data_IF_387558684348
#
_entry.id   IF_387558684348
#
_cell.length_a   1.000
_cell.length_b   1.000
_cell.length_c   1.000
_cell.angle_alpha   90.00
_cell.angle_beta   90.00
_cell.angle_gamma   90.00
#
_symmetry.space_group_name_H-M   'P 1'
#
loop_
_entity.id
_entity.type
_entity.pdbx_description
1 polymer ?
#
# COMPACT_ATOMS: atom_id res chain seq x y z
N UNK A 1 5.75 -15.16 -23.62
CA UNK A 1 5.11 -14.14 -22.58
C UNK A 1 4.23 -13.18 -23.50
N UNK A 2 3.15 -13.14 -23.17
CA UNK A 2 2.08 -11.91 -23.66
C UNK A 2 2.52 -10.65 -23.74
N UNK A 3 2.74 -9.79 -24.36
CA UNK A 3 3.34 -8.13 -24.37
C UNK A 3 1.79 -7.35 -23.71
N UNK A 4 1.78 -6.13 -23.26
CA UNK A 4 0.89 -5.59 -23.01
C UNK A 4 -0.27 -5.52 -23.91
N UNK A 5 -0.11 -5.29 -24.56
CA UNK A 5 -0.91 -4.89 -25.95
C UNK A 5 -1.47 -6.02 -26.26
N UNK A 6 -1.32 -7.30 -26.03
CA UNK A 6 -1.68 -8.55 -26.28
C UNK A 6 -2.34 -9.31 -25.24
N UNK A 7 -2.49 -8.62 -24.03
CA UNK A 7 -3.29 -8.74 -23.07
C UNK A 7 -4.54 -8.12 -22.87
N UNK A 8 -4.42 -6.50 -23.28
CA UNK A 8 -5.27 -5.58 -23.41
C UNK A 8 -6.34 -6.02 -24.92
N UNK A 9 -5.69 -6.49 -25.92
CA UNK A 9 -6.61 -7.03 -27.20
C UNK A 9 -7.20 -8.29 -27.25
N UNK A 10 -6.82 -9.01 -25.99
CA UNK A 10 -7.70 -10.24 -25.65
C UNK A 10 -9.23 -10.05 -24.67
N UNK A 11 -9.01 -8.98 -24.54
CA UNK A 11 -10.28 -8.79 -23.42
C UNK A 11 -11.28 -8.36 -24.43
N UNK A 12 -12.28 -8.97 -24.88
CA UNK A 12 -13.30 -8.36 -26.53
C UNK A 12 -14.05 -7.10 -25.95
N UNK A 13 -14.71 -7.27 -24.77
CA UNK A 13 -15.33 -6.02 -24.63
C UNK A 13 -14.27 -5.58 -23.02
N UNK A 14 -13.87 -4.20 -22.95
CA UNK A 14 -13.43 -3.68 -21.50
C UNK A 14 -14.35 -3.83 -20.45
N UNK A 15 -13.81 -4.19 -19.10
CA UNK A 15 -14.81 -4.31 -17.95
C UNK A 15 -15.77 -3.04 -17.25
N UNK A 16 -16.61 -2.62 -17.48
CA UNK A 16 -17.21 -1.63 -17.23
C UNK A 16 -17.21 -1.10 -15.46
N UNK A 17 -16.17 -2.00 -14.98
CA UNK A 17 -15.94 -1.11 -13.61
C UNK A 17 -14.43 -1.26 -13.14
N UNK A 18 -13.83 -0.36 -12.25
CA UNK A 18 -12.26 -0.51 -12.12
C UNK A 18 -11.86 -2.29 -11.46
N UNK A 19 -12.81 -2.42 -10.79
CA UNK A 19 -12.95 -3.61 -9.92
C UNK A 19 -12.87 -4.76 -10.77
N UNK A 20 -13.43 -4.68 -11.85
CA UNK A 20 -13.60 -5.24 -13.16
C UNK A 20 -12.21 -5.59 -13.76
N UNK A 21 -11.96 -4.19 -13.93
CA UNK A 21 -10.40 -3.75 -14.40
C UNK A 21 -9.26 -4.70 -13.95
N UNK A 22 -9.03 -4.87 -12.40
CA UNK A 22 -8.69 -5.38 -11.58
C UNK A 22 -8.50 -6.78 -11.92
N UNK A 23 -9.94 -7.38 -11.93
CA UNK A 23 -9.91 -8.99 -11.96
C UNK A 23 -9.14 -9.13 -13.15
N UNK A 24 -9.21 -8.55 -14.16
CA UNK A 24 -9.13 -8.88 -15.25
C UNK A 24 -7.48 -8.97 -15.79
N UNK A 25 -7.11 -7.83 -14.89
CA UNK A 25 -5.43 -7.67 -15.37
C UNK A 25 -4.57 -8.06 -14.41
N UNK A 26 -4.78 -8.52 -13.34
CA UNK A 26 -3.90 -8.76 -12.12
C UNK A 26 -2.89 -9.66 -12.07
N UNK A 27 -3.30 -10.57 -12.72
CA UNK A 27 -2.12 -11.96 -13.02
C UNK A 27 -1.17 -11.36 -13.66
N UNK A 28 -1.66 -11.21 -15.31
CA UNK A 28 -0.86 -10.14 -16.31
C UNK A 28 -0.02 -9.50 -15.98
N UNK A 29 -0.37 -8.30 -15.22
CA UNK A 29 0.79 -7.31 -14.69
C UNK A 29 1.47 -7.96 -13.67
N UNK A 30 0.92 -8.89 -12.62
CA UNK A 30 1.85 -9.95 -11.45
C UNK A 30 2.82 -10.63 -12.40
N UNK A 31 2.55 -11.08 -13.63
CA UNK A 31 3.69 -11.63 -14.65
C UNK A 31 4.68 -10.77 -15.04
N UNK A 32 4.22 -9.79 -15.27
CA UNK A 32 5.15 -8.61 -16.26
C UNK A 32 5.92 -8.01 -14.84
N UNK A 33 5.38 -7.56 -14.07
CA UNK A 33 6.30 -7.20 -12.29
C UNK A 33 7.38 -8.08 -12.25
N UNK A 34 6.99 -9.33 -12.63
CA UNK A 34 7.89 -10.29 -12.39
C UNK A 34 9.38 -10.59 -13.58
N UNK A 35 8.99 -9.92 -14.69
CA UNK A 35 10.11 -10.11 -15.43
C UNK A 35 10.90 -8.90 -15.20
N UNK A 36 11.18 -8.26 -14.47
CA UNK A 36 12.17 -6.90 -13.85
C UNK A 36 12.78 -7.59 -12.55
N UNK A 37 12.20 -8.61 -12.34
CA UNK A 37 13.75 -9.72 -10.94
C UNK A 37 14.49 -10.05 -11.60
N UNK A 38 15.88 -9.54 -11.36
CA UNK A 38 16.71 -10.04 -11.78
C UNK A 38 16.91 -11.80 -11.38
N UNK A 39 18.04 -12.46 -12.00
CA UNK A 39 18.37 -14.12 -11.70
C UNK A 39 19.72 -13.74 -10.98
N UNK A 40 20.07 -14.34 -10.06
CA UNK A 40 21.51 -14.86 -9.21
C UNK A 40 22.29 -14.98 -10.28
N UNK A 41 23.81 -14.42 -10.01
CA UNK A 41 24.95 -15.44 -10.96
C UNK A 41 25.27 -16.71 -9.77
N UNK A 42 24.82 -16.79 -8.88
CA UNK A 42 25.43 -17.99 -7.40
C UNK A 42 23.56 -18.71 -7.19
N UNK A 43 23.59 -20.06 -7.57
CA UNK A 43 22.41 -21.26 -7.14
C UNK A 43 21.85 -20.33 -5.38
N UNK A 44 22.96 -20.43 -4.68
CA UNK A 44 22.39 -19.83 -3.28
C UNK A 44 21.88 -18.02 -3.12
N UNK A 45 22.01 -17.32 -4.16
CA UNK A 45 21.78 -16.15 -4.43
C UNK A 45 20.53 -15.98 -4.88
N UNK A 46 19.85 -16.94 -5.57
CA UNK A 46 18.86 -17.56 -5.84
C UNK A 46 17.85 -18.11 -4.79
N UNK A 47 18.45 -18.96 -4.55
CA UNK A 47 17.28 -19.97 -3.04
C UNK A 47 17.17 -19.00 -1.93
N UNK A 48 18.42 -18.06 -1.50
CA UNK A 48 18.27 -17.17 -0.51
C UNK A 48 17.51 -16.09 0.08
N UNK A 49 17.30 -15.60 -1.96
CA UNK A 49 17.26 -14.15 -2.29
C UNK A 49 15.85 -14.16 -3.11
N UNK A 50 16.50 -14.17 -4.45
CA UNK A 50 14.99 -14.32 -5.38
C UNK A 50 14.61 -14.98 -5.44
N UNK A 51 14.38 -16.68 -5.35
CA UNK A 51 13.08 -16.79 -5.08
C UNK A 51 12.64 -17.32 -4.11
N UNK A 52 12.64 -16.95 -2.79
CA UNK A 52 11.61 -16.30 -1.46
C UNK A 52 10.97 -14.60 -2.39
N UNK A 53 11.67 -13.70 -2.64
CA UNK A 53 11.19 -11.97 -3.06
C UNK A 53 10.27 -12.75 -4.30
N UNK A 54 10.75 -13.68 -5.42
CA UNK A 54 9.89 -13.86 -6.52
C UNK A 54 8.52 -14.66 -5.88
N UNK A 55 8.34 -15.44 -4.83
CA UNK A 55 7.08 -16.28 -4.43
C UNK A 55 6.32 -14.88 -3.17
N UNK A 56 7.06 -14.72 -2.97
CA UNK A 56 6.19 -13.46 -2.25
C UNK A 56 5.14 -12.42 -3.29
N UNK A 57 5.89 -12.26 -3.95
CA UNK A 57 5.10 -11.35 -5.05
C UNK A 57 4.45 -11.87 -5.74
N UNK A 58 4.21 -13.27 -6.08
CA UNK A 58 3.34 -13.91 -6.40
C UNK A 58 2.46 -14.15 -5.81
N UNK A 59 2.36 -13.78 -4.66
CA UNK A 59 1.91 -14.49 -3.77
C UNK A 59 0.00 -13.71 -3.55
N UNK A 60 -0.44 -13.35 -4.44
CA UNK A 60 -1.87 -12.33 -4.85
C UNK A 60 -1.68 -11.04 -4.92
N UNK A 61 -2.63 -10.21 -4.74
CA UNK A 61 -2.83 -8.77 -5.07
C UNK A 61 -3.29 -8.70 -6.30
N UNK A 62 -4.46 -7.46 -5.61
CA UNK A 62 -4.98 -7.22 -6.99
C UNK A 62 -4.27 -6.05 -8.08
N UNK A 63 -2.71 -6.04 -7.69
CA UNK A 63 -2.09 -5.26 -8.76
C UNK A 63 -2.80 -3.73 -8.90
N UNK A 64 -3.46 -2.76 -8.15
CA UNK A 64 -3.98 -1.58 -8.69
C UNK A 64 -3.31 -0.80 -8.86
N UNK A 65 -1.95 -0.71 -8.23
CA UNK A 65 -0.72 0.66 -8.24
C UNK A 65 -0.28 0.22 -9.64
N UNK A 66 0.05 -0.44 -10.61
CA UNK A 66 0.89 -0.55 -11.66
C UNK A 66 -0.72 -0.38 -12.69
N UNK A 67 -1.90 -0.68 -11.93
CA UNK A 67 -2.65 -0.45 -12.97
C UNK A 67 -3.45 0.59 -13.07
N UNK A 68 -3.01 1.82 -12.24
CA UNK A 68 -3.54 2.93 -11.94
C UNK A 68 -2.68 4.02 -13.03
N UNK A 69 -1.38 3.06 -12.26
CA UNK A 69 0.23 4.12 -13.68
C UNK A 69 -0.62 3.55 -15.29
N UNK A 70 -0.32 2.60 -15.44
CA UNK A 70 -0.59 2.27 -16.54
C UNK A 70 -2.74 3.02 -17.38
N UNK A 71 -3.62 3.23 -16.54
CA UNK A 71 -4.73 3.75 -16.93
C UNK A 71 -4.53 5.34 -16.89
N UNK A 72 -3.51 5.84 -15.94
CA UNK A 72 -3.26 7.69 -16.21
C UNK A 72 -2.19 7.71 -17.54
N UNK A 73 -1.48 6.83 -17.32
CA UNK A 73 -0.41 6.90 -18.71
C UNK A 73 -1.69 7.15 -20.39
N UNK A 74 -2.44 6.20 -20.30
CA UNK A 74 -3.61 6.22 -21.29
C UNK A 74 -4.59 7.36 -21.43
N UNK A 75 -4.72 7.57 -20.39
CA UNK A 75 -5.35 8.82 -19.72
C UNK A 75 -4.84 10.55 -20.49
N UNK A 76 -3.79 10.86 -20.55
CA UNK A 76 -3.35 11.62 -21.27
C UNK A 76 -2.85 11.56 -22.86
N UNK A 77 -3.20 10.23 -23.05
CA UNK A 77 -2.92 9.49 -24.55
C UNK A 77 -1.30 9.09 -24.69
N UNK A 78 -0.67 8.87 -23.64
CA UNK A 78 -0.21 7.92 -24.31
C UNK A 78 0.48 6.47 -24.02
N UNK A 79 1.46 6.25 -24.52
CA UNK A 79 1.73 4.90 -24.50
C UNK A 79 2.09 3.77 -23.44
N UNK A 80 0.92 3.07 -22.72
CA UNK A 80 1.11 2.56 -21.61
C UNK A 80 2.39 1.26 -21.62
N UNK A 81 2.80 0.73 -23.02
CA UNK A 81 4.57 -0.04 -22.96
C UNK A 81 5.30 0.26 -22.49
N UNK A 82 5.38 2.12 -22.88
CA UNK A 82 6.69 2.67 -21.68
C UNK A 82 6.05 2.88 -20.36
N UNK A 83 5.26 3.06 -19.76
CA UNK A 83 5.10 2.89 -18.21
C UNK A 83 5.50 1.24 -17.66
N UNK A 84 6.15 -0.05 -18.09
CA UNK A 84 5.73 -1.11 -17.87
C UNK A 84 6.72 -0.80 -16.39
N UNK A 85 8.22 -0.93 -16.88
CA UNK A 85 9.41 -0.12 -16.10
C UNK A 85 8.63 0.48 -15.26
N UNK A 86 8.51 1.59 -15.07
CA UNK A 86 7.82 2.72 -13.42
C UNK A 86 6.49 1.49 -13.04
N UNK A 87 5.74 1.05 -13.27
CA UNK A 87 4.28 0.01 -12.86
C UNK A 87 5.25 -0.77 -11.94
N UNK A 88 6.40 -1.43 -12.74
CA UNK A 88 7.13 -2.45 -11.77
C UNK A 88 7.88 -1.84 -10.52
N UNK A 89 8.62 -1.12 -11.00
CA UNK A 89 9.56 -0.39 -9.71
C UNK A 89 7.88 0.23 -8.57
N UNK A 90 7.09 0.19 -9.04
CA UNK A 90 6.13 1.00 -7.84
C UNK A 90 5.76 -0.30 -7.15
N UNK A 91 5.54 -1.05 -8.06
CA UNK A 91 5.34 -2.96 -7.29
C UNK A 91 6.16 -3.36 -6.30
N UNK A 92 7.65 -3.24 -6.87
CA UNK A 92 8.49 -3.47 -5.77
C UNK A 92 8.38 -3.13 -5.09
N UNK A 93 8.53 -1.44 -5.03
CA UNK A 93 8.18 -0.82 -3.67
C UNK A 93 7.40 -1.16 -2.74
N UNK A 94 5.97 -1.79 -3.23
CA UNK A 94 5.09 -2.26 -2.16
C UNK A 94 5.45 -3.46 -2.02
N UNK A 95 6.04 -3.98 -2.57
CA UNK A 95 6.80 -5.80 -1.97
C UNK A 95 7.43 -5.47 -1.11
N UNK A 96 8.79 -4.42 -0.74
CA UNK A 96 9.72 -4.14 0.20
C UNK A 96 8.71 -3.59 1.48
N UNK A 97 7.60 -2.69 0.89
CA UNK A 97 7.06 -2.04 2.20
C UNK A 97 6.02 -3.27 2.91
N UNK A 98 5.68 -4.33 2.01
CA UNK A 98 4.92 -5.66 3.01
C UNK A 98 5.80 -6.32 3.34
N UNK A 99 6.83 -6.83 3.11
CA UNK A 99 7.79 -7.54 3.81
C UNK A 99 8.26 -6.94 5.06
N UNK A 100 8.81 -5.36 5.16
CA UNK A 100 9.32 -4.88 6.08
C UNK A 100 8.22 -3.93 7.18
N UNK A 101 6.95 -3.80 6.60
CA UNK A 101 5.63 -4.29 7.65
C UNK A 101 5.34 -5.17 8.12
N UNK A 102 5.54 -6.44 7.70
CA UNK A 102 5.03 -7.85 8.43
C UNK A 102 6.41 -7.99 9.36
N UNK A 103 7.25 -7.45 9.60
CA UNK A 103 8.33 -7.88 10.24
C UNK A 103 8.11 -6.74 11.58
N UNK A 104 8.13 -5.35 11.05
CA UNK A 104 7.43 -4.37 12.46
C UNK A 104 6.43 -4.78 13.02
N UNK A 105 5.42 -5.28 12.37
CA UNK A 105 4.23 -5.86 13.01
C UNK A 105 4.12 -7.09 13.41
N UNK A 106 4.98 -7.87 13.61
CA UNK A 106 5.16 -9.43 14.00
C UNK A 106 4.25 -10.32 13.00
N UNK A 107 3.50 -10.07 12.41
CA UNK A 107 2.54 -10.42 11.78
C UNK A 107 2.99 -12.23 11.28
N UNK A 108 2.45 -13.22 11.51
CA UNK A 108 2.14 -14.61 11.20
C UNK A 108 1.73 -14.80 9.27
N UNK A 109 0.81 -14.54 8.74
CA UNK A 109 0.33 -14.47 7.85
C UNK A 109 0.24 -13.05 6.71
N UNK A 110 0.55 -13.10 5.59
CA UNK A 110 -0.04 -12.42 4.70
C UNK A 110 -1.08 -13.05 3.47
N UNK A 111 -2.29 -12.53 3.55
CA UNK A 111 -2.79 -12.86 2.34
C UNK A 111 -3.40 -14.64 2.12
N UNK A 112 -3.23 -15.12 3.62
CA UNK A 112 -3.51 -16.25 4.06
C UNK A 112 -2.36 -16.90 3.94
N UNK A 113 -0.91 -16.94 3.40
CA UNK A 113 0.31 -18.06 3.87
C UNK A 113 1.19 -17.09 4.36
N UNK A 114 2.07 -17.90 5.01
CA UNK A 114 3.00 -17.58 6.07
C UNK A 114 4.06 -16.33 5.65
N UNK A 115 4.07 -15.13 6.42
CA UNK A 115 5.31 -14.22 6.20
C UNK A 115 6.39 -14.65 5.62
N UNK A 116 7.44 -13.57 4.98
CA UNK A 116 8.88 -14.34 5.10
C UNK A 116 9.68 -14.31 5.74
N UNK A 117 9.60 -13.78 6.96
CA UNK A 117 10.39 -13.61 7.61
C UNK A 117 9.88 -14.88 8.92
N UNK A 118 8.74 -15.34 8.79
CA UNK A 118 8.30 -16.32 9.37
C UNK A 118 9.31 -17.98 8.24
N UNK A 119 9.10 -18.01 7.51
CA UNK A 119 9.42 -18.75 6.76
C UNK A 119 11.39 -18.79 6.55
N UNK A 120 11.62 -17.77 5.93
CA UNK A 120 13.47 -17.74 5.62
C UNK A 120 14.09 -16.74 6.93
N UNK A 121 13.56 -16.64 7.94
CA UNK A 121 14.39 -15.52 9.01
C UNK A 121 14.14 -14.12 8.96
N UNK A 122 14.39 -13.24 9.80
CA UNK A 122 13.75 -11.93 9.63
C UNK A 122 15.17 -11.34 9.11
N UNK A 123 16.65 -11.93 9.09
CA UNK A 123 17.70 -11.17 8.10
C UNK A 123 17.47 -11.52 6.92
N UNK A 124 16.97 -12.63 6.21
CA UNK A 124 16.56 -12.78 4.72
C UNK A 124 15.44 -12.40 4.59
N UNK A 125 14.14 -11.70 5.24
CA UNK A 125 13.38 -11.16 4.99
C UNK A 125 14.07 -9.62 4.69
N UNK A 126 14.50 -9.57 5.73
CA UNK A 126 15.15 -7.63 5.33
C UNK A 126 15.58 -7.98 4.25
N UNK A 127 16.32 -8.61 4.44
CA UNK A 127 17.71 -8.13 2.76
C UNK A 127 16.77 -8.71 1.29
N UNK A 128 15.76 -9.23 1.73
CA UNK A 128 14.73 -9.10 0.20
C UNK A 128 13.53 -7.77 0.50
N UNK A 129 13.57 -7.58 1.30
CA UNK A 129 12.78 -6.09 0.97
C UNK A 129 13.84 -5.15 0.88
N UNK A 130 15.20 -4.56 0.95
CA UNK A 130 15.90 -4.04 0.67
C UNK A 130 16.39 -4.40 -0.84
N UNK A 131 16.76 -5.43 -1.62
CA UNK A 131 16.81 -5.56 -2.27
C UNK A 131 15.47 -5.01 -3.47
N UNK A 132 14.75 -5.41 -3.02
CA UNK A 132 13.10 -4.73 -3.70
C UNK A 132 13.39 -3.50 -3.60
N UNK A 133 13.69 -2.77 -2.88
CA UNK A 133 13.55 -1.18 -2.29
C UNK A 133 14.85 -0.56 -3.55
N UNK A 134 15.70 -1.60 -3.84
CA UNK A 134 17.13 -0.90 -4.72
C UNK A 134 16.41 -1.22 -6.39
N UNK A 135 15.59 -2.24 -6.43
CA UNK A 135 15.07 -2.15 -7.70
C UNK A 135 14.24 -1.40 -8.22
N UNK A 136 13.42 -0.72 -7.34
CA UNK A 136 12.57 0.78 -7.42
C UNK A 136 13.46 1.37 -8.24
N UNK A 137 14.15 2.44 -8.02
CA UNK A 137 15.22 3.10 -8.82
C UNK A 137 15.69 2.23 -10.42
N UNK A 138 16.57 1.34 -10.26
CA UNK A 138 17.20 0.51 -10.87
C UNK A 138 16.65 0.16 -12.07
N UNK A 139 14.96 -0.26 -11.98
CA UNK A 139 14.19 -1.33 -13.19
C UNK A 139 14.06 0.49 -14.07
N UNK A 140 13.67 1.10 -13.46
CA UNK A 140 13.53 2.89 -14.41
C UNK A 140 15.17 3.31 -14.72
N UNK A 141 16.02 3.10 -14.37
CA UNK A 141 17.38 3.46 -14.89
C UNK A 141 17.53 2.81 -16.14
N UNK A 142 17.29 1.23 -15.96
CA UNK A 142 17.98 0.56 -17.31
C UNK A 142 17.00 0.04 -18.04
N UNK A 143 15.82 1.06 -18.58
CA UNK A 143 14.72 0.59 -19.01
C UNK A 143 14.81 1.53 -20.43
N UNK A 144 15.53 0.88 -21.62
CA UNK A 144 16.13 1.36 -23.11
C UNK A 144 15.02 2.25 -23.93
N UNK A 145 13.78 2.29 -23.35
CA UNK A 145 12.50 2.87 -24.42
C UNK A 145 12.24 4.20 -23.40
N UNK A 146 12.66 4.70 -22.51
CA UNK A 146 12.64 6.05 -21.89
C UNK A 146 13.80 6.78 -22.24
N UNK A 147 13.26 8.11 -22.45
CA UNK A 147 14.52 8.95 -22.19
C UNK A 147 14.98 9.24 -21.09
N UNK A 148 16.28 9.79 -21.08
CA UNK A 148 17.03 9.89 -20.21
C UNK A 148 15.57 11.33 -18.98
N UNK A 149 15.76 12.54 -19.51
CA UNK A 149 14.48 13.53 -19.05
C UNK A 149 13.37 13.05 -18.35
N UNK A 150 12.72 12.17 -19.12
CA UNK A 150 11.75 11.20 -18.33
C UNK A 150 11.70 9.92 -17.00
N UNK A 151 13.20 9.68 -17.47
CA UNK A 151 13.89 8.93 -16.19
C UNK A 151 14.23 9.60 -15.35
N UNK A 152 14.78 10.77 -15.13
CA UNK A 152 15.08 11.34 -13.81
C UNK A 152 13.46 12.21 -13.37
N UNK A 153 12.52 12.25 -14.17
CA UNK A 153 11.25 12.95 -13.45
C UNK A 153 10.81 11.69 -12.86
N UNK A 154 10.82 10.56 -13.47
CA UNK A 154 9.59 9.51 -12.57
C UNK A 154 11.10 9.17 -11.54
N UNK A 155 11.95 8.80 -11.79
CA UNK A 155 13.12 9.01 -10.01
C UNK A 155 12.38 9.36 -9.47
N UNK A 156 12.62 10.82 -9.54
CA UNK A 156 12.22 12.21 -8.66
C UNK A 156 11.15 11.51 -7.52
N UNK A 157 9.99 11.36 -8.56
CA UNK A 157 8.91 10.89 -8.05
C UNK A 157 8.92 9.51 -6.76
N UNK A 158 9.71 8.33 -7.73
CA UNK A 158 9.88 7.66 -6.62
C UNK A 158 10.98 7.32 -5.39
N UNK A 159 11.63 8.34 -5.42
CA UNK A 159 12.64 8.97 -4.55
C UNK A 159 11.85 9.64 -3.25
N UNK A 160 11.25 10.96 -3.63
CA UNK A 160 10.11 11.16 -2.71
C UNK A 160 8.69 10.27 -2.43
N UNK A 161 8.25 9.75 -2.94
CA UNK A 161 7.49 8.41 -2.66
C UNK A 161 8.15 7.83 -1.59
N UNK A 162 8.97 7.40 -1.58
CA UNK A 162 9.89 6.38 -0.45
C UNK A 162 10.05 6.94 0.76
N UNK A 163 11.09 7.93 0.86
CA UNK A 163 10.75 9.18 1.62
C UNK A 163 9.63 9.30 2.63
N UNK A 164 8.81 9.81 1.31
CA UNK A 164 7.04 10.13 2.52
C UNK A 164 6.58 8.73 3.24
N UNK A 165 6.44 7.51 2.57
CA UNK A 165 6.31 6.15 2.95
C UNK A 165 7.33 6.14 4.32
N UNK A 166 8.12 5.91 3.96
CA UNK A 166 9.28 5.71 5.25
C UNK A 166 9.12 6.84 6.68
N UNK A 167 8.49 8.26 6.37
CA UNK A 167 8.54 8.83 7.31
C UNK A 167 6.85 8.84 7.89
N UNK A 168 5.70 8.49 6.98
CA UNK A 168 4.51 7.93 7.77
C UNK A 168 4.53 6.73 8.49
N UNK A 169 5.44 5.45 8.53
CA UNK A 169 5.64 4.55 8.51
C UNK A 169 6.46 4.76 10.19
N UNK A 170 7.51 5.34 10.03
CA UNK A 170 7.94 6.31 11.37
C UNK A 170 7.08 6.85 12.36
N UNK A 171 6.21 7.32 11.93
CA UNK A 171 4.57 8.17 13.17
C UNK A 171 3.83 6.86 13.50
N UNK A 172 3.69 6.05 12.57
CA UNK A 172 2.49 5.34 13.13
C UNK A 172 3.19 3.85 14.16
N UNK A 173 4.43 3.57 13.77
CA UNK A 173 5.48 2.34 14.99
C UNK A 173 5.72 3.42 16.06
N UNK A 174 6.42 4.61 15.87
CA UNK A 174 6.61 5.57 16.72
C UNK A 174 6.05 5.74 17.82
N UNK A 175 4.46 6.19 17.36
CA UNK A 175 3.17 6.52 18.34
C UNK A 175 2.71 5.46 18.83
N UNK A 176 2.64 3.72 18.16
CA UNK A 176 2.14 2.50 18.93
C UNK A 176 3.31 2.35 20.09
N UNK A 177 4.63 2.27 19.56
CA UNK A 177 5.80 2.09 20.44
C UNK A 177 5.46 3.09 21.76
N UNK A 178 5.80 4.66 21.61
CA UNK A 178 5.92 5.84 22.30
C UNK A 178 4.35 5.68 24.01
N UNK A 179 3.11 4.98 23.14
CA UNK A 179 2.10 5.01 23.79
C UNK A 179 1.74 6.49 23.89
N UNK A 180 1.76 6.89 22.71
CA UNK A 180 1.24 8.19 22.54
C UNK A 180 -0.29 8.19 22.30
N UNK A 181 -1.21 8.67 23.32
CA UNK A 181 -2.41 9.09 23.38
C UNK A 181 -3.24 10.45 22.42
N UNK A 182 -2.30 11.04 22.58
CA UNK A 182 -2.80 12.44 22.37
C UNK A 182 -2.31 12.78 20.65
N UNK A 183 -2.86 11.95 19.89
CA UNK A 183 -2.67 12.03 18.75
C UNK A 183 -3.72 12.63 17.86
N UNK A 184 -3.99 14.00 17.17
CA UNK A 184 -5.27 14.46 16.82
C UNK A 184 -5.60 13.60 15.36
N UNK A 185 -6.63 13.82 15.04
CA UNK A 185 -7.15 13.85 13.78
C UNK A 185 -6.22 14.23 12.68
N UNK A 186 -5.68 15.51 12.67
CA UNK A 186 -5.10 15.93 11.76
C UNK A 186 -3.62 15.37 11.60
N UNK A 187 -3.18 15.01 12.81
CA UNK A 187 -1.86 14.20 13.21
C UNK A 187 -2.34 12.59 12.12
N UNK A 188 -2.93 12.03 12.24
CA UNK A 188 -3.47 10.80 11.56
C UNK A 188 -3.16 11.28 9.88
N UNK A 189 -3.89 12.38 9.49
CA UNK A 189 -4.42 12.58 8.32
C UNK A 189 -2.71 12.86 7.88
N UNK A 190 -1.94 13.49 8.11
CA UNK A 190 -0.36 13.72 7.74
C UNK A 190 0.39 12.09 7.88
N UNK A 191 -0.16 11.43 8.95
CA UNK A 191 0.75 9.78 8.88
C UNK A 191 0.14 9.00 7.55
N UNK A 192 -0.76 9.15 7.13
CA UNK A 192 -2.11 8.38 6.29
C UNK A 192 -1.49 8.74 4.62
N UNK A 193 -1.44 10.20 4.77
CA UNK A 193 -0.81 10.54 3.09
C UNK A 193 0.52 10.31 3.23
N UNK A 194 1.47 10.16 4.29
CA UNK A 194 2.96 10.07 4.21
C UNK A 194 3.19 8.51 3.99
N UNK A 195 2.28 7.46 4.32
CA UNK A 195 2.22 6.03 4.47
C UNK A 195 1.75 5.51 2.97
N UNK A 196 0.91 6.52 2.94
CA UNK A 196 -0.55 5.30 2.18
C UNK A 196 -0.83 6.35 0.95
N UNK A 197 -0.84 7.31 1.30
CA UNK A 197 -1.76 8.29 -0.10
C UNK A 197 -0.70 8.43 -1.42
N UNK A 198 0.56 8.57 -0.80
CA UNK A 198 1.24 9.23 -1.75
C UNK A 198 1.78 7.43 -2.87
N UNK A 199 2.06 6.53 -2.52
CA UNK A 199 2.45 5.38 -3.08
C UNK A 199 1.30 4.55 -3.40
N UNK A 200 0.14 4.43 -2.97
CA UNK A 200 -0.98 3.97 -3.49
C UNK A 200 -1.54 4.86 -4.67
N UNK A 201 -1.99 5.96 -4.59
CA UNK A 201 -2.47 7.07 -5.74
C UNK A 201 -1.78 8.09 -6.38
N UNK A 202 -0.98 8.53 -5.85
CA UNK A 202 -0.17 10.34 -5.84
C UNK A 202 0.15 9.83 -7.19
N UNK A 203 1.74 8.90 -6.20
CA UNK A 203 2.50 8.58 -7.07
C UNK A 203 2.35 7.85 -8.39
N UNK A 204 1.56 6.74 -8.39
CA UNK A 204 0.74 5.77 -9.27
C UNK A 204 0.85 6.81 -10.88
N UNK A 205 -0.29 7.28 -10.15
CA UNK A 205 -0.92 8.27 -11.46
C UNK A 205 0.22 9.24 -11.59
N UNK A 206 0.56 10.37 -10.95
CA UNK A 206 1.76 11.30 -11.79
C UNK A 206 2.67 10.63 -12.17
N UNK A 207 3.21 9.33 -12.20
CA UNK A 207 3.96 8.72 -13.25
C UNK A 207 3.85 8.40 -14.47
N UNK A 208 2.55 7.69 -14.25
CA UNK A 208 1.90 7.38 -15.54
C UNK A 208 1.00 8.70 -16.14
N UNK A 209 1.22 9.81 -15.56
CA UNK A 209 0.85 11.05 -16.15
C UNK A 209 2.25 10.99 -17.52
N UNK A 210 3.49 11.56 -16.03
CA UNK A 210 4.67 12.06 -16.82
C UNK A 210 5.25 11.38 -18.12
N UNK A 211 5.43 10.01 -17.93
CA UNK A 211 5.39 8.89 -19.12
C UNK A 211 4.65 9.36 -20.02
N UNK A 212 3.55 9.02 -20.37
CA UNK A 212 2.12 9.76 -21.01
C UNK A 212 2.15 10.76 -22.07
N UNK A 213 3.21 11.90 -21.35
CA UNK A 213 3.88 12.89 -21.63
C UNK A 213 3.07 13.96 -21.35
N UNK A 214 2.04 13.87 -20.21
CA UNK A 214 1.16 14.99 -19.95
C UNK A 214 1.52 16.19 -19.29
N UNK A 215 0.99 17.54 -19.62
CA UNK A 215 1.09 18.79 -19.09
C UNK A 215 1.60 18.85 -17.61
N UNK A 216 2.21 20.01 -17.31
CA UNK A 216 2.06 20.08 -15.67
C UNK A 216 1.06 19.89 -14.96
N UNK A 217 0.22 20.52 -15.54
CA UNK A 217 -1.69 20.47 -15.08
C UNK A 217 -2.06 19.30 -15.27
N UNK A 218 -2.09 18.54 -16.16
CA UNK A 218 -2.34 17.18 -15.73
C UNK A 218 -1.89 16.22 -15.13
N UNK A 219 -1.16 16.35 -15.30
CA UNK A 219 0.04 15.56 -14.04
C UNK A 219 -0.43 16.33 -12.52
N UNK A 220 -0.21 17.03 -12.24
CA UNK A 220 -0.67 17.76 -10.40
C UNK A 220 -1.97 17.34 -10.51
N UNK A 221 -2.89 17.75 -11.48
CA UNK A 221 -4.45 17.38 -11.13
C UNK A 221 -4.86 16.06 -10.81
N UNK A 222 -4.02 14.68 -11.62
CA UNK A 222 -3.70 13.12 -11.18
C UNK A 222 -3.55 12.69 -10.16
N UNK A 223 -2.05 13.85 -9.70
CA UNK A 223 -1.49 13.81 -8.31
C UNK A 223 -2.34 13.86 -6.81
N UNK A 224 -3.59 15.15 -6.92
CA UNK A 224 -4.29 15.61 -6.69
C UNK A 224 -5.29 14.69 -6.03
N UNK A 225 -5.89 14.18 -6.99
CA UNK A 225 -6.62 13.16 -7.20
C UNK A 225 -6.25 12.00 -6.50
N UNK A 226 -5.30 11.26 -7.17
CA UNK A 226 -4.52 10.51 -6.44
C UNK A 226 -3.91 10.47 -4.47
N UNK A 227 -3.63 11.71 -3.88
CA UNK A 227 -3.79 11.84 -2.68
C UNK A 227 -4.76 11.80 -2.17
N UNK A 228 -6.01 11.92 -2.68
CA UNK A 228 -7.54 12.27 -2.26
C UNK A 228 -7.95 10.58 -1.69
N UNK A 229 -7.72 10.01 -2.68
CA UNK A 229 -8.54 8.85 -3.12
C UNK A 229 -7.75 7.87 -2.17
N UNK A 230 -6.14 7.69 -2.59
CA UNK A 230 -5.40 7.29 -1.99
C UNK A 230 -5.32 7.35 -0.14
N UNK A 231 -5.92 8.30 0.36
CA UNK A 231 -5.96 8.57 1.44
C UNK A 231 -7.61 8.12 2.06
N UNK A 232 -8.73 7.86 1.13
CA UNK A 232 -9.65 7.63 1.33
C UNK A 232 -9.67 6.11 1.59
N UNK A 233 -8.51 5.14 0.88
CA UNK A 233 -8.21 3.96 0.61
C UNK A 233 -7.54 3.79 1.81
N UNK A 234 -6.91 4.24 2.66
CA UNK A 234 -6.60 3.87 3.84
C UNK A 234 -7.19 4.10 5.30
N UNK A 235 -8.03 5.04 5.15
CA UNK A 235 -9.18 5.33 6.00
C UNK A 235 -9.97 3.78 6.17
N UNK A 236 -10.22 3.68 4.39
CA UNK A 236 -11.74 2.43 4.17
C UNK A 236 -11.18 1.46 4.73
N UNK A 237 -9.60 1.19 4.76
CA UNK A 237 -8.77 -0.26 4.93
C UNK A 237 -9.01 -0.55 6.50
N UNK A 238 -8.36 0.79 7.46
CA UNK A 238 -8.89 0.30 8.64
C UNK A 238 -9.93 0.56 9.03
N UNK A 239 -11.51 1.07 8.70
CA UNK A 239 -12.79 0.89 8.62
C UNK A 239 -12.88 -0.69 8.84
N UNK A 240 -12.38 -1.53 7.22
CA UNK A 240 -12.81 -2.96 6.76
C UNK A 240 -11.52 -3.73 8.25
N UNK A 241 -10.68 -3.57 8.29
CA UNK A 241 -10.28 -4.46 9.57
C UNK A 241 -10.96 -3.96 11.24
N UNK A 242 -11.37 -3.20 11.44
CA UNK A 242 -11.98 -2.96 12.80
C UNK A 242 -13.61 -3.31 12.26
N UNK A 243 -14.12 -3.79 11.81
CA UNK A 243 -15.84 -3.90 11.03
C UNK A 243 -16.06 -4.41 10.01
N UNK A 244 -15.34 -5.37 9.09
CA UNK A 244 -15.22 -6.37 8.07
C UNK A 244 -15.95 -7.45 8.95
N UNK A 245 -15.58 -8.48 7.57
CA UNK A 245 -15.95 -10.13 8.54
C UNK A 245 -14.48 -10.42 8.04
N UNK A 246 -14.39 -11.42 9.41
CA UNK A 246 -13.09 -12.71 9.28
C UNK A 246 -13.17 -13.02 7.65
N UNK A 247 -13.69 -13.54 7.26
CA UNK A 247 -13.89 -13.81 5.50
C UNK A 247 -13.02 -12.43 4.41
N UNK A 248 -13.48 -11.02 4.84
CA UNK A 248 -13.08 -9.99 4.23
C UNK A 248 -12.01 -9.84 4.43
N UNK A 249 -11.49 -10.12 5.61
CA UNK A 249 -9.99 -9.44 6.18
C UNK A 249 -9.49 -10.80 6.09
N UNK A 250 -8.35 -10.71 5.19
CA UNK A 250 -7.72 -12.02 4.85
C UNK A 250 -6.60 -11.40 5.61
N UNK A 251 -6.63 -10.87 6.44
CA UNK A 251 -5.59 -10.84 7.43
C UNK A 251 -6.72 -11.21 9.21
N UNK A 252 -5.18 -11.31 10.38
CA UNK A 252 -6.18 -11.54 11.62
C UNK A 252 -7.20 -10.33 11.73
N UNK A 253 -8.21 -10.51 12.02
CA UNK A 253 -9.63 -9.63 12.07
C UNK A 253 -9.20 -8.60 13.30
N UNK A 254 -9.08 -7.31 13.39
CA UNK A 254 -8.87 -6.36 14.34
C UNK A 254 -7.13 -6.36 14.96
N UNK A 255 -6.50 -6.67 13.61
CA UNK A 255 -5.30 -6.84 13.95
C UNK A 255 -4.51 -5.37 14.47
N UNK A 256 -5.24 -4.54 13.91
CA UNK A 256 -4.74 -2.66 14.16
C UNK A 256 -5.14 -2.69 15.70
N UNK A 257 -5.95 -2.74 16.63
CA UNK A 257 -6.31 -3.01 18.12
C UNK A 257 -5.42 -3.74 18.68
N UNK A 258 -5.28 -4.70 18.19
CA UNK A 258 -4.06 -5.34 19.06
C UNK A 258 -2.62 -5.19 18.53
N UNK A 259 -2.43 -4.29 17.54
CA UNK A 259 -1.16 -3.89 16.92
C UNK A 259 -1.04 -2.12 17.62
N UNK A 260 -2.12 -1.79 18.53
CA UNK A 260 -1.87 -0.61 18.62
C UNK A 260 -1.89 0.49 18.28
N UNK A 261 -2.36 0.18 16.65
CA UNK A 261 -2.43 1.40 16.06
C UNK A 261 -3.10 2.81 15.97
N UNK A 262 -2.67 4.04 15.84
CA UNK A 262 -3.58 5.37 16.31
C UNK A 262 -4.85 5.60 14.50
N UNK A 263 -5.11 4.57 14.61
CA UNK A 263 -6.27 4.63 12.94
C UNK A 263 -7.56 5.89 13.31
N UNK A 264 -7.77 6.79 12.05
CA UNK A 264 -8.42 7.70 12.61
C UNK A 264 -10.02 7.56 13.12
N UNK A 265 -10.20 6.39 13.24
CA UNK A 265 -11.67 5.87 14.19
C UNK A 265 -10.91 5.89 15.79
N UNK A 266 -9.71 5.21 15.95
CA UNK A 266 -9.12 5.22 17.59
C UNK A 266 -8.96 6.32 17.89
N UNK A 267 -8.33 7.41 16.87
CA UNK A 267 -8.02 9.00 17.37
C UNK A 267 -8.74 9.74 17.95
N UNK A 268 -10.45 9.60 16.90
CA UNK A 268 -11.05 10.21 17.45
C UNK A 268 -12.15 9.75 18.30
N UNK A 269 -12.03 8.65 18.61
CA UNK A 269 -12.90 7.71 19.95
C UNK A 269 -12.29 8.71 21.23
N UNK A 270 -10.71 8.18 21.05
CA UNK A 270 -9.98 8.11 22.26
C UNK A 270 -10.28 10.31 22.86
N UNK A 271 -10.52 11.43 21.69
CA UNK A 271 -10.88 12.33 21.93
C UNK A 271 -12.52 13.08 22.52
N UNK A 272 -13.11 11.87 21.53
CA UNK A 272 -14.63 12.25 22.23
C UNK A 272 -15.06 11.19 23.31
N UNK A 273 -14.72 10.15 23.64
CA UNK A 273 -15.00 8.92 24.96
C UNK A 273 -15.19 9.76 26.49
N UNK A 274 -15.94 9.77 27.12
CA UNK A 274 -16.14 9.68 28.54
C UNK A 274 -14.43 8.99 29.16
N UNK A 275 -14.41 9.45 30.67
CA UNK A 275 -12.95 9.33 31.10
C UNK A 275 -12.89 7.94 31.36
N UNK A 276 -13.84 7.33 31.79
CA UNK A 276 -13.63 6.19 32.18
C UNK A 276 -13.87 5.08 30.52
N UNK A 277 -14.05 5.57 29.70
CA UNK A 277 -14.51 4.64 28.34
C UNK A 277 -13.19 5.25 27.57
N UNK A 278 -12.35 5.96 27.75
CA UNK A 278 -11.01 6.90 27.34
C UNK A 278 -9.91 5.52 28.05
N UNK A 279 -9.83 5.47 29.23
CA UNK A 279 -9.06 5.28 30.03
C UNK A 279 -8.88 3.19 29.50
N UNK A 280 -10.36 2.76 29.41
CA UNK A 280 -10.76 1.52 29.26
C UNK A 280 -9.95 1.22 27.86
N UNK A 281 -10.03 1.83 26.92
CA UNK A 281 -9.43 1.84 25.42
C UNK A 281 -8.22 2.08 25.03
N UNK A 282 -7.42 2.97 26.24
CA UNK A 282 -6.09 2.59 26.13
C UNK A 282 -5.67 1.49 26.78
N UNK A 283 -6.36 1.14 28.07
CA UNK A 283 -5.81 -0.14 28.62
C UNK A 283 -5.30 -1.41 27.52
N UNK A 284 -7.16 -1.53 26.64
CA UNK A 284 -6.53 -2.89 25.37
C UNK A 284 -5.80 -2.15 24.41
N UNK A 285 -5.51 -1.50 23.52
CA UNK A 285 -4.84 -0.59 23.30
C UNK A 285 -3.37 -0.93 23.39
N UNK A 286 -2.79 -0.83 24.80
CA UNK A 286 -1.50 -0.97 25.40
C UNK A 286 -1.34 -2.58 25.85
N UNK A 287 -2.27 -3.05 25.91
CA UNK A 287 -1.89 -4.11 26.31
C UNK A 287 -1.79 -5.74 25.36
N UNK A 288 -1.88 -5.17 23.70
CA UNK A 288 -1.83 -6.14 22.47
C UNK A 288 -2.72 -7.21 22.84
N UNK A 289 -4.24 -6.82 23.18
CA UNK A 289 -4.80 -7.87 23.42
C UNK A 289 -5.36 -9.00 22.42
N UNK A 290 -5.58 -10.08 22.33
CA UNK A 290 -5.67 -11.00 21.35
C UNK A 290 -7.28 -11.35 21.53
N UNK A 291 -7.93 -10.93 22.94
CA UNK A 291 -9.18 -12.06 23.37
C UNK A 291 -10.63 -11.20 22.54
N UNK A 292 -11.47 -11.58 21.53
CA UNK A 292 -12.22 -11.37 20.72
C UNK A 292 -13.31 -10.26 21.78
N UNK A 293 -13.53 -10.96 22.47
CA UNK A 293 -14.42 -9.86 23.69
C UNK A 293 -14.03 -8.96 24.06
N UNK A 294 -12.77 -8.54 24.15
CA UNK A 294 -12.27 -7.68 24.51
C UNK A 294 -12.10 -6.23 23.27
N UNK A 295 -11.79 -6.92 22.42
CA UNK A 295 -11.78 -6.28 20.82
C UNK A 295 -13.02 -5.56 21.02
N UNK A 296 -13.81 -6.61 20.85
CA UNK A 296 -15.31 -6.38 20.88
C UNK A 296 -15.76 -4.52 21.79
N UNK A 297 -15.02 -4.84 22.57
CA UNK A 297 -15.61 -3.79 23.78
C UNK A 297 -14.96 -2.59 23.08
N UNK A 298 -13.39 -2.38 22.69
CA UNK A 298 -12.76 -1.64 22.20
C UNK A 298 -13.54 -1.01 20.77
N UNK A 299 -14.16 -1.92 20.40
CA UNK A 299 -15.41 -1.35 19.00
C UNK A 299 -16.34 -0.72 19.62
N UNK A 300 -16.89 -0.88 20.32
CA UNK A 300 -18.67 -0.87 20.97
C UNK A 300 -17.83 0.78 21.89
N UNK A 301 -16.84 1.31 22.31
CA UNK A 301 -16.33 2.75 22.31
C UNK A 301 -16.30 3.47 21.15
N UNK A 302 -15.41 2.81 20.07
CA UNK A 302 -15.26 3.47 18.72
C UNK A 302 -16.86 3.50 18.40
N UNK A 303 -18.02 2.68 18.18
CA UNK A 303 -18.93 2.97 18.01
C UNK A 303 -19.87 4.11 18.58
N UNK A 304 -19.83 4.17 20.24
CA UNK A 304 -20.66 4.55 21.15
C UNK A 304 -20.08 6.18 20.74
N UNK A 305 -19.29 6.24 20.88
CA UNK A 305 -18.35 8.22 20.56
C UNK A 305 -18.92 8.47 18.79
N UNK A 306 -19.08 7.54 18.28
CA UNK A 306 -19.51 8.09 16.46
C UNK A 306 -18.55 8.12 15.69
N UNK A 307 -16.95 7.70 16.53
CA UNK A 307 -15.99 7.55 15.33
C UNK A 307 -15.90 6.84 13.92
N UNK A 308 -16.61 5.65 14.39
CA UNK A 308 -17.06 5.00 13.08
C UNK A 308 -17.21 5.57 11.63
N UNK A 309 -18.84 6.44 11.99
CA UNK A 309 -19.47 7.21 11.28
C UNK A 309 -18.64 8.34 10.82
N UNK A 310 -17.55 9.24 11.79
CA UNK A 310 -16.64 10.00 11.45
C UNK A 310 -15.78 9.80 10.18
N UNK A 311 -15.30 8.55 10.22
CA UNK A 311 -14.26 7.84 9.45
C UNK A 311 -14.81 7.80 8.35
N UNK A 312 -15.68 6.90 8.27
CA UNK A 312 -16.51 6.82 7.01
C UNK A 312 -16.89 7.74 6.15
N UNK A 313 -17.55 9.28 6.98
CA UNK A 313 -17.80 9.93 6.13
C UNK A 313 -16.83 10.89 5.47
N UNK A 314 -15.73 10.56 6.42
CA UNK A 314 -15.11 11.70 6.14
C UNK A 314 -14.08 10.88 4.72
N UNK A 315 -14.03 9.72 4.78
CA UNK A 315 -13.65 8.94 3.71
C UNK A 315 -14.36 9.44 2.36
N UNK A 316 -15.48 9.29 2.61
CA UNK A 316 -16.47 9.33 1.10
C UNK A 316 -16.78 10.90 0.72
N UNK A 317 -16.51 11.97 2.08
CA UNK A 317 -15.72 13.27 1.44
C UNK A 317 -14.59 13.58 0.42
N UNK A 318 -14.00 12.48 0.62
CA UNK A 318 -12.67 12.76 -0.48
C UNK A 318 -12.86 12.42 -1.35
N UNK A 319 -13.88 12.02 -2.16
CA UNK A 319 -14.11 11.12 -2.99
C UNK A 319 -15.34 11.31 -3.66
N UNK A 320 -16.21 12.33 -3.55
CA UNK A 320 -17.16 13.29 -3.83
C UNK A 320 -17.21 13.93 -4.72
#
# INVERSE_FOLDING_TARGET
MKNINEIIADVAEPPKTFEGYLMAYADQVGDLVNTYLPAGTHPDMDRYLYTPLKRYSENGGKRHRPLICFASCLAVGGDMRLATSAAAAIEHFHTAALIHDDIADEAELRRGEPCMHCTEGIGLAINAGDLALSLVNGTVVEDPDLDDHTKVRVISELIEMTRRTIEGQALDIGWARDGRYDITPEDYLVMATHKTAHYSGAVPLAVGAIIGGGTAEEVEALRSYGLDTGLAFQIQDDLLNLIGSEESTKKDFRSDITEGKRTLVVVHALANAAPEARERLIQILSAKEKDPAVLAEAVDVMQATGSIEYARSYAENLTS
#
